data_IF_781298522749
#
_entry.id   IF_781298522749
#
_cell.length_a   1.000
_cell.length_b   1.000
_cell.length_c   1.000
_cell.angle_alpha   90.00
_cell.angle_beta   90.00
_cell.angle_gamma   90.00
#
_symmetry.space_group_name_H-M   'P 1'
#
loop_
_entity.id
_entity.type
_entity.pdbx_description
1 polymer ?
#
# COMPACT_ATOMS: atom_id res chain seq x y z
N UNK A 1 -32.85 43.63 -11.04
CA UNK A 1 -31.53 43.97 -9.93
C UNK A 1 -30.30 43.14 -9.89
N UNK A 2 -29.48 43.40 -10.33
CA UNK A 2 -28.47 42.30 -10.93
C UNK A 2 -28.09 41.44 -9.77
N UNK A 3 -28.32 40.30 -9.21
CA UNK A 3 -27.50 39.76 -8.24
C UNK A 3 -26.03 39.82 -8.41
N UNK A 4 -25.19 40.29 -7.53
CA UNK A 4 -23.80 39.76 -7.39
C UNK A 4 -23.64 39.13 -6.90
N UNK A 5 -23.28 37.46 -7.45
CA UNK A 5 -22.98 36.09 -7.24
C UNK A 5 -21.44 36.08 -7.31
N UNK A 6 -21.00 35.94 -5.89
CA UNK A 6 -19.55 35.93 -5.46
C UNK A 6 -19.03 34.67 -5.14
N UNK A 7 -19.94 33.65 -5.32
CA UNK A 7 -20.35 32.17 -4.88
C UNK A 7 -19.61 31.64 -5.89
N UNK A 8 -19.91 32.10 -7.48
CA UNK A 8 -19.70 31.01 -8.66
C UNK A 8 -17.98 31.23 -8.54
N UNK A 9 -17.50 29.85 -8.51
CA UNK A 9 -16.04 29.86 -9.24
C UNK A 9 -16.34 29.49 -10.27
N UNK A 10 -15.40 30.66 -11.41
CA UNK A 10 -15.12 30.04 -12.59
C UNK A 10 -14.46 28.81 -12.91
N UNK A 11 -14.61 27.89 -13.95
CA UNK A 11 -14.08 26.84 -14.55
C UNK A 11 -12.17 26.68 -14.16
N UNK A 12 -11.90 27.55 -14.22
CA UNK A 12 -10.03 27.83 -14.04
C UNK A 12 -9.73 28.04 -12.45
N UNK A 13 -10.54 28.61 -11.58
CA UNK A 13 -10.84 28.52 -10.38
C UNK A 13 -10.87 27.33 -9.53
N UNK A 14 -11.88 26.75 -10.61
CA UNK A 14 -11.73 25.31 -9.55
C UNK A 14 -10.76 23.91 -9.96
N UNK A 15 -10.36 24.70 -11.44
CA UNK A 15 -8.76 24.17 -11.55
C UNK A 15 -8.02 24.19 -10.68
N UNK A 16 -7.91 25.11 -10.17
CA UNK A 16 -6.58 25.83 -9.76
C UNK A 16 -6.59 25.43 -8.40
N UNK A 17 -7.91 25.01 -7.47
CA UNK A 17 -8.44 24.84 -6.27
C UNK A 17 -8.12 23.21 -6.10
N UNK A 18 -8.45 22.62 -7.22
CA UNK A 18 -8.44 21.10 -7.53
C UNK A 18 -7.14 21.07 -7.56
N UNK A 19 -6.09 21.08 -8.14
CA UNK A 19 -4.70 21.30 -8.29
C UNK A 19 -3.82 21.32 -6.68
N UNK A 20 -4.36 22.49 -6.16
CA UNK A 20 -3.93 22.77 -4.61
C UNK A 20 -4.09 22.05 -3.99
N UNK A 21 -5.63 21.38 -3.95
CA UNK A 21 -6.38 20.18 -3.46
C UNK A 21 -5.05 19.10 -3.09
N UNK A 22 -5.09 18.43 -4.66
CA UNK A 22 -4.46 17.50 -4.77
C UNK A 22 -2.57 17.47 -4.52
N UNK A 23 -2.57 18.50 -4.20
CA UNK A 23 -1.20 18.43 -3.98
C UNK A 23 -0.69 18.33 -2.33
N UNK A 24 -1.86 18.97 -1.90
CA UNK A 24 -1.80 18.41 -0.04
C UNK A 24 -1.90 17.10 0.18
N UNK A 25 -3.18 16.51 -0.99
CA UNK A 25 -4.10 15.29 -0.49
C UNK A 25 -2.33 14.36 -0.74
N UNK A 26 -1.77 14.78 -2.10
CA UNK A 26 -0.18 13.82 -2.60
C UNK A 26 1.17 14.05 -1.25
N UNK A 27 0.92 15.04 -0.74
CA UNK A 27 2.00 15.09 0.28
C UNK A 27 1.54 14.24 1.54
N UNK A 28 0.65 13.98 1.95
CA UNK A 28 -0.05 13.49 3.46
C UNK A 28 -0.14 11.98 2.83
N UNK A 29 -0.55 11.60 1.71
CA UNK A 29 -0.16 10.42 1.37
C UNK A 29 1.11 9.36 1.35
N UNK A 30 1.48 8.55 1.95
CA UNK A 30 2.75 8.08 2.63
C UNK A 30 2.84 7.09 1.62
N UNK A 31 2.45 6.46 0.88
CA UNK A 31 2.10 4.88 -0.21
C UNK A 31 2.68 5.95 -1.57
N UNK A 32 2.57 7.11 -2.02
CA UNK A 32 2.81 7.75 -3.13
C UNK A 32 4.22 8.48 -2.84
N UNK A 33 4.99 8.39 -1.46
CA UNK A 33 6.17 8.43 -1.58
C UNK A 33 7.43 7.91 -2.60
N UNK A 34 7.06 6.87 -2.47
CA UNK A 34 7.35 5.35 -3.45
C UNK A 34 6.33 5.01 -4.87
N UNK A 35 5.89 5.95 -5.33
CA UNK A 35 5.38 6.13 -6.73
C UNK A 35 6.17 6.55 -7.75
N UNK A 36 6.19 5.58 -8.81
CA UNK A 36 7.41 6.33 -9.72
C UNK A 36 6.76 5.73 -11.26
N UNK A 37 6.90 6.52 -12.15
CA UNK A 37 6.77 5.42 -13.58
C UNK A 37 7.81 3.94 -14.05
N UNK A 38 8.73 4.82 -13.57
CA UNK A 38 9.52 3.28 -14.45
C UNK A 38 9.38 2.23 -13.54
N UNK A 39 9.84 1.31 -14.22
CA UNK A 39 10.30 -0.34 -14.01
C UNK A 39 10.81 -0.30 -12.69
N UNK A 40 11.61 0.57 -12.22
CA UNK A 40 12.37 0.52 -10.97
C UNK A 40 11.93 1.49 -9.45
N UNK A 41 10.69 1.68 -9.83
CA UNK A 41 9.57 2.09 -8.68
C UNK A 41 9.22 0.97 -7.88
N UNK A 42 9.01 0.81 -6.88
CA UNK A 42 7.97 -0.15 -5.79
C UNK A 42 6.47 0.22 -6.05
N UNK A 43 6.02 1.26 -6.24
CA UNK A 43 4.57 1.78 -6.39
C UNK A 43 4.92 2.03 -8.13
N UNK A 44 4.34 1.26 -9.28
CA UNK A 44 4.27 2.25 -10.81
C UNK A 44 3.20 2.27 -10.95
N UNK A 45 3.09 3.75 -11.69
CA UNK A 45 2.07 4.42 -11.34
C UNK A 45 1.56 4.58 -13.04
N UNK A 46 0.71 3.84 -13.65
CA UNK A 46 0.33 3.99 -14.99
C UNK A 46 -0.57 4.89 -15.28
N UNK A 47 -0.12 5.54 -16.29
CA UNK A 47 -0.50 7.50 -16.74
C UNK A 47 -1.24 7.40 -18.14
N UNK A 48 -0.94 6.64 -18.54
CA UNK A 48 -1.58 6.32 -20.26
C UNK A 48 -2.82 6.66 -20.25
N UNK A 49 -3.94 6.23 -19.73
CA UNK A 49 -5.65 6.54 -19.22
C UNK A 49 -5.19 8.17 -18.70
N UNK A 50 -5.45 9.29 -19.55
CA UNK A 50 -6.13 10.58 -19.27
C UNK A 50 -7.49 10.79 -19.02
N UNK A 51 -8.17 11.68 -18.92
CA UNK A 51 -9.86 12.30 -19.21
C UNK A 51 -10.03 12.42 -20.63
N UNK A 52 -8.86 12.72 -21.69
CA UNK A 52 -9.08 12.08 -23.28
C UNK A 52 -9.31 10.87 -23.73
N UNK A 53 -8.34 9.65 -23.26
CA UNK A 53 -8.50 8.56 -23.15
C UNK A 53 -9.46 7.38 -22.85
N UNK A 54 -10.64 7.45 -22.64
CA UNK A 54 -11.20 6.56 -21.72
C UNK A 54 -11.35 5.40 -22.22
N UNK A 55 -11.37 4.64 -21.09
CA UNK A 55 -11.00 2.77 -20.40
C UNK A 55 -11.46 2.98 -19.04
N UNK A 56 -11.85 1.57 -18.84
CA UNK A 56 -12.05 1.16 -17.76
C UNK A 56 -11.41 0.77 -16.93
N UNK A 57 -10.10 0.19 -18.01
CA UNK A 57 -9.16 -0.86 -17.35
C UNK A 57 -7.47 -0.31 -17.72
N UNK A 58 -6.69 0.03 -16.83
CA UNK A 58 -5.24 -0.37 -17.09
C UNK A 58 -4.60 -1.29 -17.48
N UNK A 59 -3.57 -1.29 -18.52
CA UNK A 59 -2.54 -2.28 -18.62
C UNK A 59 -1.36 -1.74 -18.39
N UNK A 60 -0.60 -3.01 -17.08
CA UNK A 60 0.60 -2.82 -16.97
C UNK A 60 1.48 -3.86 -17.28
N UNK A 61 2.37 -3.54 -18.23
CA UNK A 61 3.20 -5.09 -19.50
C UNK A 61 4.25 -5.40 -18.41
N UNK A 62 4.78 -6.47 -17.44
CA UNK A 62 5.95 -7.05 -17.26
C UNK A 62 6.90 -7.23 -18.16
N UNK A 63 8.53 -7.20 -18.34
CA UNK A 63 9.05 -8.41 -19.01
C UNK A 63 9.85 -9.13 -18.40
N UNK A 64 9.64 -10.58 -19.13
CA UNK A 64 10.62 -11.45 -18.03
C UNK A 64 11.51 -11.62 -18.67
N UNK A 65 12.66 -11.77 -17.86
CA UNK A 65 14.02 -12.21 -18.74
C UNK A 65 13.84 -13.51 -19.24
N UNK A 66 15.22 -13.49 -20.02
CA UNK A 66 15.58 -14.48 -21.06
C UNK A 66 16.38 -15.21 -19.75
N UNK A 67 15.87 -17.03 -19.94
CA UNK A 67 16.47 -17.82 -19.32
C UNK A 67 17.36 -19.13 -19.82
N UNK A 68 17.17 -18.73 -21.55
CA UNK A 68 18.16 -19.55 -22.37
C UNK A 68 19.55 -19.42 -21.99
N UNK A 69 20.93 -20.31 -22.33
CA UNK A 69 21.97 -20.49 -22.05
C UNK A 69 22.65 -19.91 -23.50
N UNK A 70 21.82 -19.88 -24.54
CA UNK A 70 22.60 -18.93 -25.68
C UNK A 70 22.83 -20.27 -26.37
N UNK A 71 23.63 -19.88 -27.64
CA UNK A 71 24.12 -20.47 -28.62
C UNK A 71 25.74 -20.19 -28.10
N UNK A 72 26.32 -22.11 -28.54
CA UNK A 72 28.03 -21.85 -28.08
C UNK A 72 28.83 -21.86 -29.51
N UNK A 73 29.40 -21.22 -29.90
CA UNK A 73 30.59 -21.23 -31.11
C UNK A 73 29.94 -20.87 -32.49
N UNK A 74 30.39 -21.12 -33.27
CA UNK A 74 29.65 -21.02 -34.52
C UNK A 74 28.34 -22.12 -35.07
N UNK A 75 27.78 -22.41 -34.07
CA UNK A 75 26.03 -23.22 -34.27
C UNK A 75 25.05 -21.83 -34.87
N UNK A 76 24.43 -22.49 -35.38
CA UNK A 76 23.09 -21.52 -36.29
C UNK A 76 22.26 -21.36 -35.10
N UNK A 77 22.13 -19.94 -34.74
CA UNK A 77 20.89 -19.30 -34.29
C UNK A 77 20.07 -19.20 -34.95
N UNK A 78 19.71 -18.99 -36.28
CA UNK A 78 18.42 -19.23 -36.66
C UNK A 78 17.64 -20.59 -35.99
N UNK A 79 16.54 -20.23 -35.51
CA UNK A 79 15.74 -21.92 -35.25
C UNK A 79 16.14 -21.66 -33.93
N UNK A 80 16.92 -21.02 -33.08
CA UNK A 80 17.14 -21.86 -31.73
C UNK A 80 17.16 -19.88 -31.06
N UNK A 81 16.45 -18.99 -30.82
CA UNK A 81 15.95 -17.90 -30.37
C UNK A 81 14.94 -17.97 -29.77
N UNK A 82 15.30 -17.67 -28.66
CA UNK A 82 14.51 -17.37 -26.93
C UNK A 82 13.35 -16.46 -27.36
N UNK A 83 11.89 -16.48 -26.94
CA UNK A 83 11.50 -15.79 -26.76
C UNK A 83 11.09 -15.04 -25.96
N UNK A 84 10.34 -13.84 -26.45
CA UNK A 84 10.65 -12.46 -25.49
C UNK A 84 9.50 -12.50 -24.61
N UNK A 85 8.84 -13.30 -23.51
CA UNK A 85 7.30 -13.26 -22.66
C UNK A 85 7.94 -11.86 -22.30
N UNK A 86 6.08 -11.38 -22.31
CA UNK A 86 5.58 -10.50 -21.44
C UNK A 86 4.11 -10.81 -20.71
N UNK A 87 3.97 -9.90 -19.80
CA UNK A 87 2.65 -10.46 -18.90
C UNK A 87 2.04 -9.05 -18.66
N UNK A 88 0.75 -9.69 -19.34
CA UNK A 88 0.21 -8.20 -19.12
C UNK A 88 -0.71 -8.09 -18.12
N UNK A 89 -0.72 -7.09 -16.90
CA UNK A 89 -1.32 -6.53 -15.58
C UNK A 89 -2.35 -6.15 -15.99
N UNK A 90 -3.64 -6.37 -16.13
CA UNK A 90 -5.33 -5.66 -16.61
C UNK A 90 -5.48 -4.90 -15.10
N UNK A 91 -5.29 -3.76 -14.52
CA UNK A 91 -5.95 -3.18 -13.58
C UNK A 91 -6.98 -2.31 -14.07
N UNK A 92 -8.32 -2.82 -12.62
CA UNK A 92 -9.44 -2.10 -13.02
C UNK A 92 -9.74 -0.73 -12.64
N UNK A 93 -10.28 -0.09 -12.87
CA UNK A 93 -10.68 1.40 -12.34
C UNK A 93 -12.15 1.78 -11.88
N UNK A 94 -12.33 2.47 -10.59
CA UNK A 94 -13.64 2.62 -10.15
C UNK A 94 -13.12 4.13 -9.20
N UNK A 95 -14.31 4.37 -9.06
CA UNK A 95 -14.26 6.03 -8.58
C UNK A 95 -14.63 5.77 -7.11
N UNK A 96 -13.69 7.00 -6.22
CA UNK A 96 -14.18 6.93 -4.90
C UNK A 96 -14.37 8.25 -4.54
N UNK A 97 -15.52 8.60 -3.82
CA UNK A 97 -15.98 10.27 -3.87
C UNK A 97 -16.41 10.15 -2.35
N UNK A 98 -15.91 11.24 -1.91
CA UNK A 98 -16.63 12.04 -0.25
C UNK A 98 -17.13 13.56 -0.51
N UNK A 99 -18.25 13.49 0.32
CA UNK A 99 -18.69 15.18 0.54
C UNK A 99 -18.67 15.71 1.73
N UNK A 100 -18.56 16.83 2.02
CA UNK A 100 -19.02 17.14 2.99
C UNK A 100 -20.31 18.23 2.55
N UNK A 101 -21.43 18.41 3.52
CA UNK A 101 -22.90 19.42 3.36
C UNK A 101 -22.66 20.19 4.89
N UNK A 102 -22.99 21.36 4.41
CA UNK A 102 -23.54 22.42 5.57
C UNK A 102 -25.21 22.59 5.81
N UNK A 103 -25.41 22.01 6.67
CA UNK A 103 -26.83 22.26 7.66
C UNK A 103 -27.75 23.64 7.28
N UNK A 104 -27.09 24.77 7.09
CA UNK A 104 -27.08 26.04 6.89
C UNK A 104 -26.75 27.13 7.12
N UNK A 105 -27.14 28.38 6.55
CA UNK A 105 -26.48 29.39 6.49
C UNK A 105 -26.75 29.94 8.43
N UNK A 106 -27.59 29.89 8.93
CA UNK A 106 -27.32 30.22 10.18
C UNK A 106 -26.50 29.47 10.81
N UNK A 107 -26.25 28.17 10.72
CA UNK A 107 -25.46 27.05 11.40
C UNK A 107 -23.70 27.84 11.05
N UNK A 108 -23.64 28.24 9.38
CA UNK A 108 -22.15 29.50 9.17
C UNK A 108 -22.37 30.11 9.86
N UNK A 109 -23.27 31.40 10.27
CA UNK A 109 -22.92 32.44 10.86
C UNK A 109 -22.77 32.35 12.54
N UNK A 110 -23.17 30.92 13.00
CA UNK A 110 -22.68 31.01 14.45
C UNK A 110 -21.65 30.31 14.27
N UNK A 111 -21.00 29.25 13.48
CA UNK A 111 -19.58 28.90 13.61
C UNK A 111 -18.92 29.82 13.80
N UNK A 112 -17.43 29.77 13.92
CA UNK A 112 -16.30 30.61 14.14
C UNK A 112 -15.15 29.99 13.00
N UNK A 113 -16.04 28.94 12.45
CA UNK A 113 -14.96 27.77 11.42
C UNK A 113 -15.20 27.86 10.17
N UNK A 114 -14.66 28.22 9.34
CA UNK A 114 -14.60 28.62 7.93
C UNK A 114 -14.94 26.98 7.19
N UNK A 115 -16.27 26.99 7.18
CA UNK A 115 -16.23 25.57 6.31
C UNK A 115 -15.75 25.29 5.02
N UNK A 116 -15.75 26.10 4.18
CA UNK A 116 -14.99 25.57 2.67
C UNK A 116 -13.54 25.51 2.97
N UNK A 117 -13.22 26.09 3.67
CA UNK A 117 -11.33 25.74 4.19
C UNK A 117 -11.51 24.45 4.87
N UNK A 118 -12.00 24.59 5.84
CA UNK A 118 -11.76 23.33 7.16
C UNK A 118 -12.51 22.16 6.11
N UNK A 119 -13.06 21.73 5.07
CA UNK A 119 -13.68 21.23 4.53
C UNK A 119 -12.31 20.69 3.02
N UNK A 120 -11.93 21.28 2.64
CA UNK A 120 -10.98 21.20 1.57
C UNK A 120 -10.28 20.24 2.60
N UNK A 121 -9.70 20.51 3.29
CA UNK A 121 -8.45 19.90 4.39
C UNK A 121 -8.58 18.52 4.97
N UNK A 122 -10.42 18.68 5.26
CA UNK A 122 -10.94 17.22 6.17
C UNK A 122 -10.57 16.25 4.70
N UNK A 123 -11.31 16.59 3.75
CA UNK A 123 -11.36 15.92 2.40
C UNK A 123 -10.01 15.38 1.73
N UNK A 124 -8.87 16.34 1.79
CA UNK A 124 -7.68 16.13 1.18
C UNK A 124 -7.30 15.06 2.29
N UNK A 125 -7.68 14.90 3.45
CA UNK A 125 -6.86 14.25 4.83
C UNK A 125 -7.79 12.81 4.36
N UNK A 126 -8.65 12.46 4.45
CA UNK A 126 -9.95 11.63 4.17
C UNK A 126 -9.66 10.76 3.23
N UNK A 127 -8.92 11.49 1.66
CA UNK A 127 -8.92 10.84 0.24
C UNK A 127 -7.35 10.09 0.62
N UNK A 128 -6.59 10.83 0.88
CA UNK A 128 -4.78 10.68 1.42
C UNK A 128 -4.78 9.22 2.18
N UNK A 129 -5.09 8.86 2.98
CA UNK A 129 -5.77 8.30 4.29
C UNK A 129 -6.31 6.85 3.87
N UNK A 130 -7.43 7.31 3.31
CA UNK A 130 -7.95 6.17 2.49
C UNK A 130 -7.67 5.27 1.45
N UNK A 131 -6.56 6.36 0.52
CA UNK A 131 -5.73 5.49 -0.59
C UNK A 131 -4.32 4.57 0.24
N UNK A 132 -4.04 4.92 1.06
CA UNK A 132 -2.90 4.47 1.83
C UNK A 132 -3.42 3.45 2.66
N UNK A 133 -4.68 3.30 2.73
CA UNK A 133 -5.63 1.70 3.59
C UNK A 133 -5.31 0.79 2.98
N UNK A 134 -6.27 1.12 1.00
CA UNK A 134 -6.44 0.37 0.20
C UNK A 134 -5.19 -0.04 -0.18
N UNK A 135 -4.23 0.58 -0.35
CA UNK A 135 -2.97 0.50 -1.33
C UNK A 135 -1.90 -0.89 0.11
N UNK A 136 -2.24 -0.48 1.24
CA UNK A 136 -1.40 -1.80 2.29
C UNK A 136 -2.46 -2.56 2.38
N UNK A 137 -3.84 -2.99 1.85
CA UNK A 137 -4.54 -3.85 2.17
C UNK A 137 -4.49 -4.66 0.80
N UNK A 138 -4.11 -4.16 -0.83
CA UNK A 138 -3.93 -4.94 -1.82
C UNK A 138 -2.83 -5.26 -1.88
N UNK A 139 -1.72 -4.82 -0.88
CA UNK A 139 -0.05 -5.19 -0.74
C UNK A 139 -0.21 -6.65 -0.09
N UNK A 140 -0.91 -6.68 1.23
CA UNK A 140 -1.48 -7.29 1.99
C UNK A 140 -1.97 -8.69 1.68
N UNK A 141 -2.99 -8.03 0.46
CA UNK A 141 -3.95 -9.44 -0.08
C UNK A 141 -5.38 -9.61 1.13
N UNK A 142 -5.22 -8.54 1.64
CA UNK A 142 -6.24 -8.55 2.67
C UNK A 142 -8.11 -8.36 2.14
N UNK A 143 -8.76 -8.51 1.95
CA UNK A 143 -9.95 -8.45 1.43
C UNK A 143 -10.89 -6.90 2.31
N UNK A 144 -10.95 -5.56 1.42
CA UNK A 144 -11.78 -4.71 2.05
C UNK A 144 -12.49 -4.03 2.38
N UNK A 145 -13.37 -5.89 3.00
CA UNK A 145 -14.11 -5.74 4.26
C UNK A 145 -13.27 -5.43 6.00
N UNK A 146 -12.22 -5.91 5.67
CA UNK A 146 -11.36 -5.30 6.95
C UNK A 146 -10.94 -4.17 6.89
N UNK A 147 -10.73 -3.61 7.74
CA UNK A 147 -10.30 -2.39 8.40
C UNK A 147 -8.43 -2.89 8.46
N UNK A 148 -7.86 -1.80 8.36
CA UNK A 148 -5.88 -2.19 8.78
C UNK A 148 -5.65 -2.63 10.18
N UNK A 149 -6.60 -2.71 10.81
CA UNK A 149 -6.17 -3.00 12.20
C UNK A 149 -7.14 -4.26 12.30
N UNK A 150 -7.54 -5.34 11.58
CA UNK A 150 -7.94 -6.02 11.93
C UNK A 150 -9.34 -6.40 12.41
N UNK A 151 -10.15 -5.22 12.84
CA UNK A 151 -11.66 -5.02 12.59
C UNK A 151 -12.36 -5.29 11.69
N UNK A 152 -13.81 -5.86 11.44
CA UNK A 152 -14.54 -5.64 10.66
C UNK A 152 -14.88 -4.29 10.50
N UNK A 153 -15.28 -3.87 9.11
CA UNK A 153 -15.92 -2.74 8.27
C UNK A 153 -17.60 -2.56 8.62
N UNK A 154 -18.17 -1.80 9.35
CA UNK A 154 -19.31 -2.18 9.02
C UNK A 154 -20.06 -2.18 7.82
N UNK A 155 -21.14 -3.16 7.60
CA UNK A 155 -21.36 -2.93 6.51
C UNK A 155 -23.05 -1.63 6.31
N UNK A 156 -22.77 -1.20 4.97
CA UNK A 156 -23.28 0.13 4.61
C UNK A 156 -24.20 -0.61 3.47
N UNK A 157 -24.98 0.30 2.86
CA UNK A 157 -26.17 0.21 1.69
C UNK A 157 -25.11 -0.55 0.57
N UNK A 158 -25.64 -1.12 -0.56
CA UNK A 158 -24.64 -1.66 -1.58
C UNK A 158 -24.31 -0.03 -2.32
N UNK A 159 -23.22 -0.09 -2.44
CA UNK A 159 -22.39 0.86 -2.99
C UNK A 159 -21.92 1.46 -2.21
N UNK A 160 -21.71 1.70 -1.17
CA UNK A 160 -21.05 2.62 -0.45
C UNK A 160 -20.30 2.05 0.61
N UNK A 161 -19.94 0.27 0.32
CA UNK A 161 -19.05 0.02 1.06
C UNK A 161 -17.63 0.15 0.23
N UNK A 162 -16.54 -0.20 0.80
CA UNK A 162 -15.27 -0.42 0.18
C UNK A 162 -15.14 -1.55 -0.67
N UNK A 163 -15.75 -2.53 -0.12
CA UNK A 163 -15.62 -4.20 -0.74
C UNK A 163 -16.67 -3.43 -2.23
N UNK A 164 -17.36 -3.19 -2.13
CA UNK A 164 -18.09 -2.63 -3.83
C UNK A 164 -16.98 -2.21 -4.66
N UNK A 165 -16.10 -1.70 -4.60
CA UNK A 165 -14.88 -1.00 -5.99
C UNK A 165 -14.47 -1.86 -6.55
N UNK A 166 -14.84 -1.83 -7.80
CA UNK A 166 -14.70 -2.74 -9.24
C UNK A 166 -13.68 -3.24 -8.66
N UNK A 167 -12.26 -2.51 -8.46
CA UNK A 167 -10.94 -3.35 -8.19
C UNK A 167 -10.77 -4.10 -6.90
N UNK A 168 -11.79 -4.05 -6.25
CA UNK A 168 -12.07 -4.86 -5.06
C UNK A 168 -11.68 -6.77 -5.33
N UNK A 169 -12.18 -6.64 -6.20
CA UNK A 169 -11.98 -8.45 -7.18
C UNK A 169 -10.57 -8.52 -7.23
N UNK A 170 -9.46 -7.59 -7.39
CA UNK A 170 -8.26 -7.48 -8.35
C UNK A 170 -7.47 -8.08 -6.36
N UNK A 171 -7.94 -7.61 -4.98
CA UNK A 171 -7.38 -8.51 -4.08
C UNK A 171 -7.22 -9.43 -3.98
N UNK A 172 -6.06 -10.11 -4.41
CA UNK A 172 -5.36 -11.32 -4.16
C UNK A 172 -5.36 -11.99 -2.78
N UNK A 173 -5.10 -13.13 -2.14
CA UNK A 173 -4.03 -13.53 -1.31
C UNK A 173 -2.48 -13.20 -1.79
N UNK A 174 -1.83 -13.20 -0.81
CA UNK A 174 -0.43 -13.85 -1.35
C UNK A 174 -0.09 -14.76 -1.52
N UNK A 175 0.62 -15.55 -2.76
CA UNK A 175 0.91 -16.53 -3.72
C UNK A 175 1.75 -17.37 -2.29
N UNK A 176 2.03 -18.81 -2.27
CA UNK A 176 2.21 -19.70 -1.32
C UNK A 176 4.23 -19.51 -0.89
N UNK A 177 4.90 -19.03 -2.02
CA UNK A 177 5.71 -18.93 -1.69
C UNK A 177 6.24 -17.22 -1.50
N UNK A 178 5.33 -16.26 -1.31
CA UNK A 178 5.60 -15.27 -1.48
C UNK A 178 4.39 -14.80 0.26
N UNK A 179 3.98 -15.86 0.74
CA UNK A 179 3.07 -15.80 1.94
C UNK A 179 4.47 -16.34 3.27
N UNK A 180 4.73 -15.71 3.94
CA UNK A 180 5.80 -16.44 5.10
C UNK A 180 5.50 -15.89 6.28
N UNK A 181 5.97 -16.62 7.13
CA UNK A 181 5.96 -16.31 8.73
C UNK A 181 7.04 -16.79 9.37
N UNK A 182 7.36 -15.44 10.52
CA UNK A 182 8.30 -15.90 11.39
C UNK A 182 8.26 -16.58 12.44
N UNK A 183 9.12 -17.77 12.74
CA UNK A 183 8.51 -18.75 13.87
C UNK A 183 10.17 -18.33 14.57
N UNK A 184 10.40 -18.00 15.53
CA UNK A 184 11.08 -18.06 16.72
C UNK A 184 12.36 -18.95 16.69
N UNK A 185 11.82 -19.94 16.18
CA UNK A 185 12.54 -21.16 16.73
C UNK A 185 13.14 -21.99 14.78
N UNK A 186 12.28 -21.77 14.07
CA UNK A 186 12.63 -22.59 13.09
C UNK A 186 12.67 -21.42 11.69
N UNK A 187 12.81 -19.73 12.15
CA UNK A 187 13.09 -18.56 11.64
C UNK A 187 11.77 -18.44 10.24
N UNK A 188 12.21 -18.20 9.00
CA UNK A 188 11.40 -18.16 8.15
C UNK A 188 10.77 -19.03 7.45
N UNK A 189 9.49 -19.34 7.66
CA UNK A 189 8.48 -20.38 7.26
C UNK A 189 7.94 -20.04 6.51
N UNK A 190 7.01 -21.26 6.03
CA UNK A 190 5.68 -21.25 5.04
C UNK A 190 4.70 -20.08 5.87
N UNK A 191 3.73 -19.47 5.16
CA UNK A 191 2.80 -18.66 5.42
C UNK A 191 1.52 -19.04 6.63
N UNK A 192 1.63 -19.18 7.39
CA UNK A 192 0.28 -19.60 8.27
C UNK A 192 -0.24 -18.99 9.73
N UNK A 193 -1.25 -18.19 9.56
CA UNK A 193 -1.21 -17.22 10.50
C UNK A 193 -1.87 -17.85 11.49
N UNK A 194 -2.98 -19.72 11.51
CA UNK A 194 -3.13 -19.91 12.76
C UNK A 194 -2.05 -20.48 13.47
N UNK A 195 -0.85 -20.71 12.43
CA UNK A 195 0.54 -21.32 13.77
C UNK A 195 1.55 -20.24 14.33
N UNK A 196 0.69 -19.08 14.25
CA UNK A 196 1.36 -18.01 14.72
C UNK A 196 1.65 -17.99 16.15
N UNK A 197 2.22 -17.83 17.40
CA UNK A 197 2.24 -17.92 18.65
C UNK A 197 3.25 -16.09 18.92
N UNK A 198 2.84 -16.15 20.20
CA UNK A 198 3.49 -14.24 20.90
C UNK A 198 4.96 -14.71 21.05
N UNK A 199 5.83 -15.51 20.63
CA UNK A 199 7.27 -15.41 21.21
C UNK A 199 7.55 -15.46 19.11
N UNK A 200 7.06 -14.91 18.25
CA UNK A 200 7.23 -15.15 17.15
C UNK A 200 7.61 -13.17 16.32
N UNK A 201 8.24 -12.90 17.00
CA UNK A 201 8.08 -10.89 17.04
C UNK A 201 9.79 -10.97 16.00
N UNK A 202 9.67 -10.22 15.64
CA UNK A 202 10.56 -9.52 14.58
C UNK A 202 12.07 -9.50 15.02
N UNK A 203 12.88 -10.12 14.69
CA UNK A 203 14.17 -9.94 15.19
C UNK A 203 14.79 -9.17 13.97
N UNK A 204 16.17 -8.80 14.41
CA UNK A 204 17.25 -8.18 13.47
C UNK A 204 17.62 -9.69 12.50
N UNK A 205 17.61 -10.78 12.79
CA UNK A 205 18.24 -12.21 12.37
C UNK A 205 17.01 -12.43 11.53
N UNK A 206 15.55 -12.36 11.36
CA UNK A 206 14.63 -12.23 10.81
C UNK A 206 14.11 -12.00 9.69
N UNK A 207 15.14 -10.40 9.61
CA UNK A 207 15.08 -9.24 8.49
C UNK A 207 16.60 -9.62 7.22
N UNK A 208 17.78 -10.29 7.95
CA UNK A 208 18.35 -10.88 7.50
C UNK A 208 18.41 -12.17 6.38
N UNK A 209 17.47 -12.87 6.69
CA UNK A 209 16.76 -14.34 6.41
C UNK A 209 16.16 -14.03 5.67
N UNK A 210 15.00 -12.66 5.77
CA UNK A 210 14.14 -12.13 5.02
C UNK A 210 14.78 -12.12 3.29
N UNK A 211 15.55 -11.28 3.81
CA UNK A 211 16.76 -10.90 2.44
C UNK A 211 17.32 -12.10 1.47
N UNK A 212 17.44 -12.92 2.11
CA UNK A 212 18.72 -13.91 2.02
C UNK A 212 17.45 -14.70 1.08
N UNK A 213 15.97 -15.20 1.82
CA UNK A 213 14.98 -15.43 0.91
C UNK A 213 14.44 -14.61 0.11
N UNK A 214 14.54 -13.44 -0.21
CA UNK A 214 13.90 -12.60 -1.26
C UNK A 214 14.46 -13.08 -2.56
N UNK A 215 15.52 -12.87 -2.41
CA UNK A 215 16.92 -13.19 -3.21
C UNK A 215 16.94 -14.55 -4.15
N UNK A 216 16.83 -15.66 -3.18
CA UNK A 216 16.81 -16.93 -3.95
C UNK A 216 15.52 -16.97 -4.25
N UNK A 217 14.46 -16.19 -4.25
CA UNK A 217 13.55 -16.12 -5.14
C UNK A 217 13.11 -15.29 -5.87
N UNK A 218 14.24 -14.82 -6.66
CA UNK A 218 14.37 -13.92 -7.59
C UNK A 218 13.67 -12.40 -7.64
N UNK A 219 13.47 -11.86 -6.39
CA UNK A 219 12.29 -10.47 -6.49
C UNK A 219 13.85 -9.63 -6.28
N UNK A 220 13.39 -8.94 -7.90
CA UNK A 220 13.85 -7.75 -7.92
C UNK A 220 14.26 -6.21 -6.79
N UNK A 221 15.46 -6.11 -6.48
CA UNK A 221 15.45 -4.92 -5.50
C UNK A 221 15.37 -3.24 -6.48
N UNK A 222 15.19 -3.06 -5.75
CA UNK A 222 15.36 -1.27 -6.55
C UNK A 222 16.87 -1.31 -6.45
N UNK A 223 17.38 -0.29 -7.49
CA UNK A 223 18.58 -0.38 -8.20
C UNK A 223 19.00 0.93 -7.96
N UNK A 224 19.88 1.10 -7.18
CA UNK A 224 20.17 2.62 -6.75
C UNK A 224 21.67 2.95 -7.87
N UNK A 225 22.68 4.49 -7.39
CA UNK A 225 23.08 4.55 -8.47
C UNK A 225 24.73 3.81 -8.55
N UNK A 226 24.72 2.74 -7.29
CA UNK A 226 25.90 1.93 -7.41
C UNK A 226 25.79 0.64 -8.06
N UNK A 227 24.69 0.43 -8.33
CA UNK A 227 24.05 -1.58 -9.04
C UNK A 227 23.54 -1.87 -7.50
N UNK A 228 23.36 -1.01 -6.30
CA UNK A 228 23.20 -1.99 -5.11
C UNK A 228 21.51 -2.10 -5.06
N UNK A 229 21.35 -3.35 -4.78
CA UNK A 229 19.89 -3.50 -4.68
C UNK A 229 19.37 -3.65 -2.83
N UNK A 230 18.12 -2.65 -3.18
CA UNK A 230 17.42 -2.01 -1.78
C UNK A 230 16.16 -2.52 -1.74
N UNK A 231 15.59 -3.19 -0.64
CA UNK A 231 14.09 -3.01 -0.79
C UNK A 231 13.48 -2.46 0.64
N UNK A 232 12.62 -2.19 0.19
CA UNK A 232 11.49 -1.50 1.90
C UNK A 232 10.43 -2.65 2.25
N UNK A 233 11.04 -2.08 4.15
CA UNK A 233 10.27 -3.37 4.48
C UNK A 233 9.22 -2.46 5.57
N UNK A 234 7.68 -2.49 4.92
CA UNK A 234 6.97 -1.75 6.11
C UNK A 234 6.42 -2.62 7.20
N UNK A 235 6.45 -1.88 8.33
CA UNK A 235 5.98 -2.48 9.99
C UNK A 235 5.35 -1.68 10.38
N UNK A 236 4.19 -2.59 11.47
CA UNK A 236 3.50 -1.78 12.06
C UNK A 236 4.70 -0.55 13.36
N UNK A 237 4.12 0.21 14.08
CA UNK A 237 4.68 0.98 15.34
C UNK A 237 4.85 0.13 16.16
N UNK A 238 4.19 -1.55 16.73
CA UNK A 238 4.39 -2.16 17.56
C UNK A 238 5.86 -3.63 17.45
N UNK A 239 5.71 -3.71 16.20
CA UNK A 239 6.43 -4.55 15.94
C UNK A 239 8.47 -3.73 15.29
N UNK A 240 7.75 -2.57 14.67
CA UNK A 240 9.28 -1.57 15.61
C UNK A 240 9.69 -1.80 16.47
N UNK A 241 8.68 -1.19 17.79
CA UNK A 241 9.30 -1.59 18.97
C UNK A 241 10.20 -2.67 19.06
N UNK A 242 9.43 -4.24 18.70
CA UNK A 242 10.46 -4.87 19.31
C UNK A 242 11.25 -5.06 18.74
N UNK A 243 11.53 -4.19 17.30
CA UNK A 243 12.85 -4.91 16.59
C UNK A 243 13.48 -4.19 17.15
N UNK A 244 13.10 -2.75 18.22
CA UNK A 244 14.30 -2.05 18.87
C UNK A 244 14.67 -2.25 19.91
N UNK A 245 13.96 -3.57 20.50
CA UNK A 245 14.33 -3.96 21.70
C UNK A 245 14.68 -5.42 21.42
N UNK A 246 15.11 -5.73 20.15
CA UNK A 246 15.91 -6.92 20.01
C UNK A 246 17.22 -6.81 20.44
N UNK A 247 18.19 -7.58 21.31
CA UNK A 247 19.27 -7.65 21.81
C UNK A 247 20.43 -7.50 20.63
N UNK A 248 20.33 -8.16 19.39
CA UNK A 248 21.00 -8.29 18.66
C UNK A 248 20.92 -7.18 17.83
N UNK A 249 19.85 -6.37 17.66
CA UNK A 249 19.79 -5.37 17.10
C UNK A 249 20.29 -4.25 17.52
N UNK A 250 19.63 -3.95 19.47
CA UNK A 250 20.79 -3.19 20.21
C UNK A 250 22.45 -3.51 19.84
N UNK A 251 22.61 -4.37 19.81
CA UNK A 251 24.39 -4.49 19.91
C UNK A 251 24.49 -3.90 18.91
N UNK A 252 24.31 -4.33 17.97
CA UNK A 252 24.51 -4.14 15.96
C UNK A 252 24.81 -1.78 16.11
N UNK A 253 23.42 -1.47 16.77
CA UNK A 253 23.29 -0.29 16.85
C UNK A 253 24.58 0.28 17.49
N UNK A 254 24.87 0.07 18.86
CA UNK A 254 25.56 0.27 19.66
C UNK A 254 27.00 0.21 19.48
N UNK A 255 27.54 -0.79 18.74
CA UNK A 255 28.91 -1.01 17.83
C UNK A 255 29.32 0.15 16.84
N UNK A 256 27.68 0.00 15.76
CA UNK A 256 28.13 0.47 14.36
C UNK A 256 28.02 1.73 14.14
N UNK A 257 27.09 2.33 15.67
CA UNK A 257 26.30 4.16 15.08
C UNK A 257 27.14 4.57 15.98
N UNK A 258 27.02 6.13 15.12
CA UNK A 258 27.60 7.63 15.23
C UNK A 258 27.38 7.84 17.10
N UNK A 259 27.94 8.07 17.35
CA UNK A 259 28.07 8.90 19.31
C UNK A 259 26.99 9.70 18.97
N UNK A 260 26.15 10.07 19.61
CA UNK A 260 25.83 11.46 20.62
C UNK A 260 24.39 11.78 19.97
N UNK A 261 23.75 13.03 19.30
CA UNK A 261 22.67 13.27 18.57
C UNK A 261 22.07 12.62 17.63
N UNK A 262 22.97 12.35 16.45
CA UNK A 262 22.62 11.85 15.51
C UNK A 262 22.69 10.19 14.98
N UNK A 263 22.83 9.45 16.38
CA UNK A 263 22.72 8.32 16.81
C UNK A 263 21.04 7.72 16.34
N UNK A 264 20.91 6.77 15.52
CA UNK A 264 19.37 6.28 15.23
C UNK A 264 18.48 5.41 16.51
N UNK A 265 19.16 5.82 17.60
CA UNK A 265 18.42 5.34 18.83
C UNK A 265 17.71 6.95 19.11
N UNK A 266 18.45 8.06 18.73
CA UNK A 266 17.94 9.35 19.60
C UNK A 266 17.33 10.32 18.46
N UNK A 267 17.34 9.92 16.94
CA UNK A 267 17.21 11.00 15.65
C UNK A 267 15.16 10.64 15.30
N UNK A 268 15.25 9.63 16.07
CA UNK A 268 13.84 9.49 16.38
C UNK A 268 13.14 9.33 14.82
N UNK A 269 13.75 8.64 13.68
CA UNK A 269 13.47 8.23 12.79
C UNK A 269 12.56 7.63 12.60
N UNK A 270 11.82 7.29 11.79
CA UNK A 270 10.38 6.36 11.34
C UNK A 270 11.03 5.13 10.48
N UNK A 271 12.33 5.64 10.08
CA UNK A 271 12.55 4.70 9.33
C UNK A 271 14.34 3.87 9.60
N UNK A 272 14.58 3.10 9.22
CA UNK A 272 15.79 2.57 10.09
C UNK A 272 16.17 1.69 8.41
N UNK A 273 17.65 1.88 8.32
CA UNK A 273 18.88 0.70 7.28
C UNK A 273 19.08 0.34 7.94
N UNK A 274 18.54 -1.48 7.50
CA UNK A 274 19.33 -2.78 8.15
C UNK A 274 20.05 -3.91 6.84
N UNK A 275 20.79 -3.82 7.11
CA UNK A 275 21.33 -4.75 5.33
C UNK A 275 20.64 -4.12 4.34
N UNK A 276 20.94 -2.90 3.46
CA UNK A 276 20.22 -2.47 2.62
C UNK A 276 18.55 -2.46 2.52
N UNK A 277 18.16 -3.03 3.63
CA UNK A 277 16.24 -3.03 3.54
C UNK A 277 16.15 -1.38 4.65
N UNK A 278 15.35 -0.64 3.81
CA UNK A 278 14.78 0.31 4.61
C UNK A 278 13.52 -0.24 5.33
N UNK A 279 13.55 -0.27 6.55
CA UNK A 279 12.59 -0.20 6.88
C UNK A 279 11.63 0.75 7.43
N UNK A 280 10.53 0.80 7.61
CA UNK A 280 9.22 1.95 7.22
C UNK A 280 8.52 1.43 8.35
N UNK A 281 8.75 2.48 9.04
CA UNK A 281 7.38 2.25 10.26
C UNK A 281 5.89 3.07 9.82
N UNK A 282 4.75 2.10 9.96
CA UNK A 282 3.37 3.37 9.39
C UNK A 282 2.31 2.33 10.12
N UNK A 283 1.29 3.13 10.21
CA UNK A 283 0.23 2.69 10.93
C UNK A 283 -0.86 2.11 10.47
N UNK A 284 -0.59 2.12 8.40
CA UNK A 284 -1.41 1.39 7.83
C UNK A 284 -1.51 -0.50 7.45
N UNK A 285 -0.28 -0.56 7.98
CA UNK A 285 0.64 -1.54 8.03
C UNK A 285 -1.12 -2.70 8.39
N UNK A 286 -1.46 -3.99 7.80
CA UNK A 286 -2.24 -4.70 8.57
C UNK A 286 -2.00 -5.18 9.88
N UNK A 287 -2.33 -5.40 10.72
CA UNK A 287 -2.88 -6.01 11.96
C UNK A 287 -3.69 -6.23 12.77
N UNK A 288 -3.63 -7.26 13.62
CA UNK A 288 -5.18 -7.37 14.50
C UNK A 288 -5.24 -6.82 15.78
N UNK A 289 -4.97 -6.08 15.96
CA UNK A 289 -5.18 -4.91 17.39
C UNK A 289 -6.75 -5.05 17.61
N UNK A 290 -7.65 -4.29 16.29
CA UNK A 290 -8.73 -4.16 16.57
C UNK A 290 -9.73 -5.40 16.07
N UNK A 291 -9.46 -6.82 16.43
CA UNK A 291 -9.71 -7.51 15.48
C UNK A 291 -10.35 -8.35 16.85
N UNK A 292 -10.99 -9.49 17.12
CA UNK A 292 -11.85 -10.12 17.86
C UNK A 292 -11.26 -11.15 18.25
N UNK A 293 -11.28 -11.36 19.63
CA UNK A 293 -10.26 -12.46 20.14
C UNK A 293 -11.11 -13.44 20.28
N UNK A 294 -11.05 -14.70 20.05
CA UNK A 294 -11.64 -15.70 19.38
C UNK A 294 -11.48 -16.94 20.45
N UNK A 295 -11.61 -18.48 19.68
CA UNK A 295 -11.32 -19.39 20.03
C UNK A 295 -11.00 -20.43 19.05
N UNK A 296 -9.97 -21.85 18.86
CA UNK A 296 -9.80 -22.70 18.33
C UNK A 296 -10.68 -23.18 16.61
N UNK A 297 -12.00 -22.91 17.09
CA UNK A 297 -12.73 -22.67 16.00
C UNK A 297 -12.74 -21.03 14.90
N UNK A 298 -12.13 -20.43 15.46
CA UNK A 298 -12.21 -18.97 14.89
C UNK A 298 -10.78 -19.00 14.27
N UNK A 299 -10.11 -19.85 14.65
CA UNK A 299 -8.54 -19.94 13.87
C UNK A 299 -8.68 -19.48 12.44
N UNK A 300 -7.66 -18.15 11.96
CA UNK A 300 -7.23 -18.17 10.54
C UNK A 300 -8.69 -17.51 10.22
N UNK A 301 -9.64 -17.17 10.63
CA UNK A 301 -10.78 -16.30 10.34
C UNK A 301 -10.70 -14.91 9.99
N UNK A 302 -11.14 -14.69 8.94
CA UNK A 302 -11.34 -13.01 8.77
C UNK A 302 -12.24 -11.93 10.11
N UNK A 303 -11.33 -11.05 10.78
CA UNK A 303 -12.02 -10.11 11.94
C UNK A 303 -11.77 -11.25 13.36
N UNK A 304 -10.85 -12.01 13.28
CA UNK A 304 -10.36 -12.63 14.15
C UNK A 304 -8.16 -12.28 14.23
N UNK A 305 -8.08 -12.78 15.65
CA UNK A 305 -7.09 -12.52 15.61
C UNK A 305 -6.18 -13.64 15.64
N UNK A 306 -4.78 -14.18 15.05
CA UNK A 306 -3.74 -15.03 14.96
C UNK A 306 -4.12 -15.91 15.65
N UNK A 307 -3.01 -17.30 15.76
CA UNK A 307 -3.14 -18.58 16.66
C UNK A 307 -4.31 -18.95 16.23
N UNK A 308 -3.83 -20.45 17.05
CA UNK A 308 -4.31 -21.57 17.07
C UNK A 308 -5.88 -21.65 17.64
N UNK A 309 -5.57 -20.18 18.69
CA UNK A 309 -6.96 -19.96 20.03
C UNK A 309 -7.35 -18.62 19.26
N UNK A 310 -7.34 -18.12 18.28
CA UNK A 310 -7.09 -16.86 18.00
C UNK A 310 -7.16 -15.68 18.70
N UNK A 311 -6.06 -15.63 19.80
CA UNK A 311 -6.03 -14.53 20.57
C UNK A 311 -4.26 -14.46 20.67
N UNK A 312 -3.71 -14.59 19.68
CA UNK A 312 -2.74 -13.87 19.49
C UNK A 312 -2.43 -12.34 18.60
N UNK A 313 -1.97 -11.30 18.79
CA UNK A 313 -2.01 -10.41 18.38
C UNK A 313 -1.17 -10.41 16.79
N UNK A 314 -1.32 -10.04 15.65
CA UNK A 314 -0.58 -10.16 14.39
C UNK A 314 -0.06 -9.14 13.70
N UNK A 315 0.82 -8.80 12.87
CA UNK A 315 0.89 -8.04 11.60
C UNK A 315 1.32 -8.62 10.35
N UNK A 316 0.70 -8.30 9.40
CA UNK A 316 1.35 -8.82 7.79
C UNK A 316 2.34 -7.34 7.50
N UNK A 317 3.68 -7.78 7.92
CA UNK A 317 4.76 -6.64 7.78
C UNK A 317 5.15 -7.12 5.80
N UNK A 318 5.06 -6.39 5.29
CA UNK A 318 5.40 -5.91 3.68
C UNK A 318 6.99 -5.89 2.79
N UNK A 319 7.25 -7.32 2.83
CA UNK A 319 9.10 -6.66 2.39
C UNK A 319 8.52 -6.55 0.63
N UNK A 320 9.07 -5.19 -0.01
CA UNK A 320 8.89 -4.61 -1.12
C UNK A 320 10.10 -4.65 -1.95
N UNK A 321 10.09 -5.01 -3.18
CA UNK A 321 10.70 -4.98 -4.41
C UNK A 321 10.51 -4.00 -5.42
N UNK A 322 11.36 -4.08 -6.22
CA UNK A 322 10.73 -3.11 -7.85
C UNK A 322 9.47 -3.60 -7.76
N UNK A 323 8.39 -2.66 -8.48
CA UNK A 323 6.88 -2.90 -9.24
C UNK A 323 5.92 -3.92 -7.98
N UNK A 324 6.41 -3.98 -7.05
CA UNK A 324 5.34 -4.07 -5.79
C UNK A 324 3.93 -3.77 -5.70
N UNK A 325 3.65 -3.02 -6.64
CA UNK A 325 2.44 -2.49 -6.21
C UNK A 325 2.17 -1.52 -7.64
N UNK A 326 0.91 -2.42 -8.29
CA UNK A 326 0.22 -1.33 -9.66
C UNK A 326 -0.61 -0.33 -9.30
N UNK A 327 -0.25 1.05 -9.66
CA UNK A 327 -1.95 2.06 -9.34
C UNK A 327 -1.60 2.43 -10.73
N UNK A 328 -3.07 2.49 -11.72
CA UNK A 328 -3.32 3.31 -12.08
C UNK A 328 -3.81 4.66 -11.42
N UNK A 329 -4.25 5.49 -12.61
CA UNK A 329 -4.09 6.89 -11.85
C UNK A 329 -4.56 7.95 -13.03
N UNK A 330 -5.80 7.99 -12.85
CA UNK A 330 -6.56 9.19 -13.73
C UNK A 330 -6.10 10.57 -13.57
N UNK A 331 -5.45 10.99 -12.99
CA UNK A 331 -5.34 12.12 -13.14
C UNK A 331 -5.72 13.19 -11.76
N UNK A 332 -6.09 14.11 -11.39
CA UNK A 332 -6.08 15.15 -10.79
C UNK A 332 -8.18 14.99 -10.30
N UNK A 333 -8.03 14.55 -9.11
CA UNK A 333 -9.47 14.57 -8.42
C UNK A 333 -10.34 15.69 -8.69
N UNK A 334 -11.85 15.56 -9.24
CA UNK A 334 -12.73 16.46 -9.77
C UNK A 334 -13.09 16.33 -8.24
N UNK A 335 -13.54 17.78 -8.00
CA UNK A 335 -14.11 18.87 -7.05
C UNK A 335 -15.12 19.58 -7.20
N UNK A 336 -16.51 19.13 -6.83
CA UNK A 336 -17.48 20.16 -7.41
C UNK A 336 -18.26 20.40 -6.03
N UNK A 337 -18.66 22.02 -6.07
CA UNK A 337 -19.20 22.98 -5.12
C UNK A 337 -20.43 22.65 -5.73
N UNK A 338 -21.31 22.34 -4.63
CA UNK A 338 -22.99 22.27 -5.17
C UNK A 338 -24.00 23.09 -4.12
N UNK A 339 -24.85 23.81 -4.38
CA UNK A 339 -26.14 24.40 -3.59
C UNK A 339 -27.11 23.90 -3.58
N UNK A 340 -27.88 23.47 -1.93
CA UNK A 340 -28.79 22.91 -1.99
C UNK A 340 -29.78 24.07 -1.53
N UNK A 341 -31.10 23.66 -1.43
CA UNK A 341 -32.09 24.13 -0.67
C UNK A 341 -32.48 25.69 -1.13
N UNK A 342 -32.42 25.84 -2.17
CA UNK A 342 -32.20 27.34 -2.92
C UNK A 342 -31.21 28.83 -2.30
N UNK A 343 -29.96 27.44 -2.30
CA UNK A 343 -28.98 28.27 -1.63
C UNK A 343 -28.86 28.18 -0.63
N UNK A 344 -29.73 27.97 0.61
CA UNK A 344 -29.31 27.59 2.09
C UNK A 344 -28.14 26.59 2.89
N UNK A 345 -28.27 25.80 1.89
CA UNK A 345 -26.82 24.56 2.13
C UNK A 345 -25.98 24.65 1.33
N UNK A 346 -25.04 24.16 1.41
CA UNK A 346 -23.43 24.35 1.13
C UNK A 346 -22.74 23.17 1.19
N UNK A 347 -22.70 22.64 -0.41
CA UNK A 347 -22.01 21.14 -0.60
C UNK A 347 -20.66 21.09 -0.86
N UNK A 348 -19.86 20.42 -0.74
CA UNK A 348 -18.25 20.25 -1.33
C UNK A 348 -18.01 18.48 -1.47
N UNK A 349 -18.39 18.41 -2.79
CA UNK A 349 -17.87 16.69 -3.30
C UNK A 349 -16.06 16.73 -3.59
N UNK A 350 -15.68 15.59 -3.05
CA UNK A 350 -14.37 15.41 -4.11
C UNK A 350 -14.42 13.45 -4.87
N UNK A 351 -14.39 13.69 -5.82
CA UNK A 351 -14.12 12.13 -6.40
C UNK A 351 -12.65 11.82 -7.18
N UNK A 352 -11.97 10.78 -6.96
CA UNK A 352 -10.96 10.27 -7.67
C UNK A 352 -11.20 8.89 -8.30
N UNK A 353 -10.68 9.12 -9.52
CA UNK A 353 -10.66 7.88 -10.27
C UNK A 353 -9.58 6.98 -10.21
N UNK A 354 -9.47 5.60 -9.31
CA UNK A 354 -7.85 4.73 -9.59
C UNK A 354 -8.62 3.63 -9.81
N UNK A 355 -6.94 3.03 -9.56
CA UNK A 355 -6.86 1.20 -9.76
C UNK A 355 -5.75 1.01 -8.90
N UNK A 356 -5.97 -0.06 -8.29
CA UNK A 356 -5.06 -0.98 -7.16
C UNK A 356 -5.09 -2.47 -7.56
N UNK A 357 -3.63 -2.73 -7.81
CA UNK A 357 -3.12 -4.28 -8.13
C UNK A 357 -1.76 -4.75 -7.90
N UNK A 358 -2.33 -5.57 -7.26
CA UNK A 358 -0.87 -6.55 -6.67
C UNK A 358 -0.69 -7.66 -7.85
N UNK A 359 1.10 -7.07 -8.99
CA UNK A 359 1.15 -7.52 -10.17
C UNK A 359 1.72 -9.11 -9.66
N UNK A 360 1.20 -9.94 -10.61
CA UNK A 360 1.61 -11.67 -10.61
C UNK A 360 2.13 -11.92 -12.14
N UNK A 361 2.92 -12.73 -11.83
CA UNK A 361 3.62 -13.14 -12.74
C UNK A 361 3.90 -14.97 -13.19
N UNK A 362 4.37 -15.29 -14.27
CA UNK A 362 4.80 -17.07 -14.24
C UNK A 362 6.13 -17.20 -13.81
N UNK A 363 6.64 -17.47 -12.88
CA UNK A 363 8.01 -17.99 -12.17
C UNK A 363 8.41 -18.86 -12.62
N UNK A 364 9.40 -18.67 -13.90
CA UNK A 364 9.85 -19.69 -14.50
C UNK A 364 10.81 -20.93 -13.24
N UNK A 365 11.57 -20.35 -12.34
CA UNK A 365 12.33 -20.84 -11.14
C UNK A 365 11.42 -22.13 -10.29
N UNK A 366 9.90 -21.34 -10.26
CA UNK A 366 9.20 -22.55 -9.62
C UNK A 366 7.93 -22.80 -10.62
N UNK A 367 7.63 -22.50 -11.46
CA UNK A 367 6.59 -22.91 -12.54
C UNK A 367 5.66 -22.55 -12.45
N UNK A 368 5.03 -21.56 -11.05
CA UNK A 368 4.00 -20.94 -10.28
C UNK A 368 3.34 -19.67 -10.71
N UNK A 369 2.53 -19.09 -10.59
CA UNK A 369 1.91 -18.07 -10.70
C UNK A 369 2.46 -17.25 -9.33
N UNK A 370 3.28 -16.27 -9.07
CA UNK A 370 3.45 -15.43 -8.46
C UNK A 370 3.51 -14.32 -7.93
N UNK A 371 3.35 -13.58 -6.80
CA UNK A 371 3.19 -11.88 -6.74
C UNK A 371 5.13 -11.68 -7.03
N UNK A 372 4.86 -10.73 -8.13
CA UNK A 372 6.24 -9.85 -8.81
C UNK A 372 7.10 -9.63 -7.61
N UNK A 373 6.77 -8.21 -6.85
CA UNK A 373 7.73 -7.74 -6.07
C UNK A 373 7.24 -7.80 -4.73
N UNK A 374 6.45 -8.65 -4.00
CA UNK A 374 6.19 -8.27 -2.30
C UNK A 374 6.01 -9.79 -1.72
N UNK A 375 6.70 -9.82 -0.66
CA UNK A 375 6.83 -11.03 0.81
C UNK A 375 5.76 -10.52 1.36
N UNK A 376 5.02 -11.34 1.74
CA UNK A 376 4.16 -10.84 3.23
C UNK A 376 4.93 -11.47 4.18
N UNK A 377 5.06 -11.08 5.07
CA UNK A 377 5.95 -11.57 6.54
C UNK A 377 5.33 -11.47 7.68
N UNK A 378 4.15 -12.93 8.23
CA UNK A 378 3.33 -12.84 9.10
C UNK A 378 4.36 -13.02 10.31
N UNK A 379 3.93 -11.41 11.82
CA UNK A 379 4.96 -11.83 12.61
C UNK A 379 3.87 -11.70 13.84
N UNK A 380 4.03 -11.63 14.67
CA UNK A 380 3.51 -11.25 15.90
C UNK A 380 4.12 -10.30 16.74
N UNK A 381 3.36 -9.85 17.70
CA UNK A 381 3.69 -8.44 18.13
C UNK A 381 3.13 -8.44 20.23
#
# INVERSE_FOLDING_TARGET
MANTNFAALTSEQLTIWSRDFWRVARNMSFINQFAGSGSNAMVQTISELTQSEKGARAVLTLLADMTGDGIVGDNTLEGNEESLRAFDIVVQLDQLRFANRLSGRMNDQKSVVNFREHSRDALAYAMADRMDQLAFLTLSGIAYTLKNNGALRPVQNSGQNLGDLAFSSDVTAPTSNRHRRFDATNGIVAGDVTATVAADKLTYGAIVDLKAYAKDQYIRGLRGAGNDETYHLFVTPQVMADLKLDSDFLANVRQAGIRGPQSSLFSGSSSLMVDGIMVHEFRHVFNTTGALTGTSSNAGAAGYKWGADADVNGSACLFCGAQALAMADIGIPEIVEDTFDYGNQNGISIGKIFGLKKPKYNSDHTGQVEDFGVIRLDVAF
#
